data_IF_452168303114
#
_entry.id   IF_452168303114
#
_cell.length_a   1.000
_cell.length_b   1.000
_cell.length_c   1.000
_cell.angle_alpha   90.00
_cell.angle_beta   90.00
_cell.angle_gamma   90.00
#
_symmetry.space_group_name_H-M   'P 1'
#
loop_
_entity.id
_entity.type
_entity.pdbx_description
1 polymer ?
#
# COMPACT_ATOMS: atom_id res chain seq x y z
N UNK A 1 -64.49 -7.54 13.29
CA UNK A 1 -63.67 -7.51 12.54
C UNK A 1 -63.51 -6.68 11.20
N UNK A 2 -62.25 -5.94 12.05
CA UNK A 2 -62.34 -4.82 10.85
C UNK A 2 -61.08 -4.65 10.74
N UNK A 3 -60.72 -4.79 9.05
CA UNK A 3 -59.72 -5.44 8.49
C UNK A 3 -58.94 -3.13 8.13
N UNK A 4 -57.96 -3.21 8.65
CA UNK A 4 -57.31 -1.86 7.94
C UNK A 4 -56.62 -2.09 7.13
N UNK A 5 -57.35 -1.66 6.28
CA UNK A 5 -56.60 -1.53 5.01
C UNK A 5 -55.58 -0.62 4.48
N UNK A 6 -54.04 -0.96 4.67
CA UNK A 6 -53.19 0.53 4.75
C UNK A 6 -53.08 1.46 3.50
N UNK A 7 -53.20 2.54 3.18
CA UNK A 7 -53.40 3.31 2.03
C UNK A 7 -52.21 3.31 1.43
N UNK A 8 -51.93 2.76 0.17
CA UNK A 8 -50.87 2.80 -0.69
C UNK A 8 -49.91 3.97 -0.98
N UNK A 9 -50.12 5.10 0.18
CA UNK A 9 -49.52 5.78 -0.46
C UNK A 9 -48.20 5.58 0.94
N UNK A 10 -48.65 5.30 2.19
CA UNK A 10 -47.21 5.06 3.36
C UNK A 10 -46.23 4.09 2.39
N UNK A 11 -46.95 3.23 1.58
CA UNK A 11 -45.44 2.29 0.83
C UNK A 11 -44.53 2.72 0.07
N UNK A 12 -45.15 4.22 -0.32
CA UNK A 12 -43.98 5.02 -1.03
C UNK A 12 -43.27 5.69 -0.43
N UNK A 13 -43.97 6.31 0.71
CA UNK A 13 -43.12 7.24 1.61
C UNK A 13 -41.85 6.35 2.32
N UNK A 14 -42.13 4.62 3.02
CA UNK A 14 -41.10 4.07 3.03
C UNK A 14 -39.93 3.82 2.08
N UNK A 15 -40.21 3.74 0.82
CA UNK A 15 -38.96 3.27 -0.34
C UNK A 15 -38.54 4.21 -0.12
N UNK A 16 -38.60 5.66 -0.48
CA UNK A 16 -38.04 6.83 -0.38
C UNK A 16 -36.86 7.04 1.18
N UNK A 17 -37.83 6.96 1.94
CA UNK A 17 -37.19 7.29 3.09
C UNK A 17 -35.81 6.23 3.19
N UNK A 18 -35.88 4.98 2.72
CA UNK A 18 -35.12 3.63 2.70
C UNK A 18 -34.10 4.50 2.00
N UNK A 19 -34.48 4.68 0.67
CA UNK A 19 -33.34 4.96 -0.51
C UNK A 19 -32.99 6.25 -0.28
N UNK A 20 -33.35 7.37 0.49
CA UNK A 20 -32.68 8.68 1.15
C UNK A 20 -31.49 8.11 2.05
N UNK A 21 -31.94 7.18 2.86
CA UNK A 21 -31.45 6.34 3.67
C UNK A 21 -29.98 5.79 3.41
N UNK A 22 -30.49 5.28 2.44
CA UNK A 22 -29.10 4.40 1.56
C UNK A 22 -28.20 5.19 0.94
N UNK A 23 -28.84 6.11 -0.04
CA UNK A 23 -28.14 7.29 -0.71
C UNK A 23 -26.95 8.10 0.27
N UNK A 24 -28.10 8.48 1.81
CA UNK A 24 -27.19 9.15 2.67
C UNK A 24 -26.13 8.17 3.53
N UNK A 25 -26.06 6.83 3.68
CA UNK A 25 -25.24 6.09 4.05
C UNK A 25 -24.25 5.79 2.98
N UNK A 26 -25.06 5.80 1.67
CA UNK A 26 -23.54 5.74 0.53
C UNK A 26 -22.36 6.80 0.97
N UNK A 27 -22.91 8.14 0.98
CA UNK A 27 -22.35 9.42 0.84
C UNK A 27 -21.48 9.29 2.25
N UNK A 28 -22.08 8.71 3.18
CA UNK A 28 -21.25 9.15 4.63
C UNK A 28 -20.26 7.87 4.41
N UNK A 29 -20.63 6.54 4.04
CA UNK A 29 -19.54 5.59 3.69
C UNK A 29 -18.14 6.44 2.85
N UNK A 30 -18.69 7.03 1.90
CA UNK A 30 -17.73 7.88 1.60
C UNK A 30 -16.58 8.05 2.61
N UNK A 31 -16.44 8.11 3.64
CA UNK A 31 -15.83 8.56 4.75
C UNK A 31 -14.29 7.07 4.67
N UNK A 32 -13.78 8.45 3.74
CA UNK A 32 -11.82 8.33 3.50
C UNK A 32 -11.83 7.06 3.20
N UNK A 33 -11.45 6.10 1.91
CA UNK A 33 -11.06 5.41 1.26
C UNK A 33 -9.37 6.11 1.20
N UNK A 34 -8.50 5.07 1.90
CA UNK A 34 -7.16 5.50 2.11
C UNK A 34 -6.50 5.25 1.01
N UNK A 35 -5.99 6.56 0.61
CA UNK A 35 -5.55 6.84 -1.20
C UNK A 35 -4.83 5.82 -1.14
N UNK A 36 -3.49 5.82 -0.46
CA UNK A 36 -2.45 5.03 -0.30
C UNK A 36 -2.61 3.51 -0.51
N UNK A 37 -3.74 2.72 -0.06
CA UNK A 37 -4.24 1.32 -0.71
C UNK A 37 -4.84 1.38 -1.81
N UNK A 38 -5.59 2.37 -2.71
CA UNK A 38 -6.20 1.91 -4.07
C UNK A 38 -5.09 2.92 -5.02
N UNK A 39 -4.38 3.88 -5.26
CA UNK A 39 -3.89 4.47 -6.10
C UNK A 39 -2.27 3.50 -6.36
N UNK A 40 -2.26 3.96 -7.30
CA UNK A 40 -0.62 3.27 -7.73
C UNK A 40 0.84 4.07 -6.94
N UNK A 41 1.98 3.81 -6.57
CA UNK A 41 2.65 4.39 -5.94
C UNK A 41 2.97 5.96 -6.97
N UNK A 42 2.82 4.92 -8.16
CA UNK A 42 3.33 6.59 -9.66
C UNK A 42 2.19 7.47 -9.16
N UNK A 43 1.14 7.63 -8.84
CA UNK A 43 0.08 8.17 -9.25
C UNK A 43 0.07 8.91 -7.62
N UNK A 44 0.23 8.09 -7.00
CA UNK A 44 0.30 8.90 -5.19
C UNK A 44 1.20 9.93 -5.17
N UNK A 45 3.02 9.47 -5.77
CA UNK A 45 3.96 10.41 -6.08
C UNK A 45 3.65 11.50 -6.83
N UNK A 46 2.47 12.09 -7.67
CA UNK A 46 2.46 12.92 -8.52
C UNK A 46 1.46 14.09 -7.43
N UNK A 47 1.00 13.42 -6.69
CA UNK A 47 0.34 14.25 -5.79
C UNK A 47 0.81 14.57 -4.50
N UNK A 48 1.90 13.82 -4.43
CA UNK A 48 2.70 14.06 -3.03
C UNK A 48 3.97 13.87 -3.16
N UNK A 49 5.18 15.05 -3.68
CA UNK A 49 6.09 14.72 -4.07
C UNK A 49 7.33 14.33 -2.84
N UNK A 50 6.95 14.37 -1.52
CA UNK A 50 7.77 13.76 -0.91
C UNK A 50 8.03 12.72 -0.53
N UNK A 51 6.66 11.63 -1.28
CA UNK A 51 7.35 9.98 -1.83
C UNK A 51 7.69 9.80 -3.05
N UNK A 52 8.09 10.85 -3.58
CA UNK A 52 9.26 10.65 -4.75
C UNK A 52 10.48 10.86 -4.04
N UNK A 53 11.01 11.32 -3.35
CA UNK A 53 12.30 11.83 -2.54
C UNK A 53 12.52 10.02 -1.83
N UNK A 54 11.55 9.74 -1.30
CA UNK A 54 11.49 7.95 -0.52
C UNK A 54 11.99 6.89 -1.39
N UNK A 55 10.79 7.22 -2.53
CA UNK A 55 11.17 6.01 -3.67
C UNK A 55 12.37 6.15 -4.43
N UNK A 56 12.87 7.34 -4.65
CA UNK A 56 14.59 7.66 -5.31
C UNK A 56 15.67 6.79 -4.15
N UNK A 57 15.41 7.18 -2.77
CA UNK A 57 16.09 6.76 -1.82
C UNK A 57 16.35 4.95 -1.76
N UNK A 58 14.77 4.68 -1.84
CA UNK A 58 14.56 3.02 -1.95
C UNK A 58 15.47 2.44 -3.22
N UNK A 59 15.17 2.63 -4.43
CA UNK A 59 15.90 2.67 -5.53
C UNK A 59 17.20 2.49 -5.15
N UNK A 60 18.16 3.48 -4.67
CA UNK A 60 19.23 3.25 -4.85
C UNK A 60 19.95 2.32 -3.92
N UNK A 61 19.50 2.37 -2.75
CA UNK A 61 19.32 1.35 -1.84
C UNK A 61 19.25 -0.51 -2.46
N UNK A 62 18.08 -0.36 -3.00
CA UNK A 62 18.12 -1.71 -3.55
C UNK A 62 19.27 -1.77 -4.65
N UNK A 63 19.63 -1.13 -5.59
CA UNK A 63 20.64 -0.84 -6.33
C UNK A 63 22.12 -1.16 -6.21
N UNK A 64 22.31 -0.72 -4.70
CA UNK A 64 23.37 -0.77 -4.03
C UNK A 64 23.68 -2.58 -3.37
N UNK A 65 22.34 -3.16 -2.87
CA UNK A 65 22.16 -4.45 -2.55
C UNK A 65 22.57 -5.35 -3.83
N UNK A 66 21.76 -4.88 -4.54
CA UNK A 66 21.67 -5.81 -6.13
C UNK A 66 23.55 -6.13 -6.40
N UNK A 67 24.10 -4.90 -6.22
CA UNK A 67 25.72 -4.59 -7.01
C UNK A 67 26.52 -5.11 -6.27
N UNK A 68 26.24 -5.59 -4.82
CA UNK A 68 26.88 -6.18 -3.68
C UNK A 68 26.39 -7.83 -3.97
N UNK A 69 25.24 -8.33 -4.27
CA UNK A 69 25.32 -9.88 -4.61
C UNK A 69 25.59 -10.35 -5.54
N UNK A 70 25.79 -9.06 -6.95
CA UNK A 70 26.21 -9.65 -8.27
C UNK A 70 27.94 -9.99 -7.96
N UNK A 71 28.34 -9.09 -7.46
CA UNK A 71 29.69 -9.26 -6.82
C UNK A 71 30.16 -10.69 -6.17
N UNK A 72 29.23 -10.77 -5.22
CA UNK A 72 29.58 -11.98 -4.44
C UNK A 72 28.91 -13.60 -5.63
N UNK A 73 28.19 -13.21 -6.55
CA UNK A 73 27.56 -14.22 -7.44
C UNK A 73 29.14 -14.72 -8.10
N UNK A 74 30.25 -13.88 -9.01
CA UNK A 74 30.86 -13.61 -9.52
C UNK A 74 31.83 -14.36 -8.14
N UNK A 75 32.53 -13.96 -7.15
CA UNK A 75 33.63 -14.46 -6.24
C UNK A 75 33.15 -16.01 -5.76
N UNK A 76 31.81 -16.25 -5.88
CA UNK A 76 30.86 -17.40 -5.55
C UNK A 76 31.06 -18.83 -6.26
N UNK A 77 31.08 -18.09 -7.75
CA UNK A 77 31.00 -19.13 -9.27
C UNK A 77 32.33 -19.33 -9.66
N UNK A 78 33.57 -18.44 -9.12
CA UNK A 78 35.22 -18.31 -8.99
C UNK A 78 35.25 -19.92 -8.04
N UNK A 79 35.23 -19.76 -7.08
CA UNK A 79 35.23 -20.50 -5.70
C UNK A 79 35.58 -21.85 -6.40
N UNK A 80 33.69 -21.80 -6.43
CA UNK A 80 32.89 -23.21 -7.01
C UNK A 80 33.97 -23.66 -8.44
N UNK A 81 34.68 -22.95 -9.32
CA UNK A 81 35.07 -23.21 -10.43
C UNK A 81 36.22 -24.19 -10.00
N UNK A 82 36.82 -23.74 -8.72
CA UNK A 82 37.85 -23.81 -7.79
C UNK A 82 37.92 -25.26 -6.94
N UNK A 83 36.93 -25.47 -6.43
CA UNK A 83 36.40 -26.93 -6.24
C UNK A 83 36.99 -26.40 -4.45
N UNK A 84 36.51 -24.73 -3.66
CA UNK A 84 36.87 -24.26 -2.76
C UNK A 84 36.00 -23.90 -2.06
N UNK A 85 34.36 -24.25 -2.90
CA UNK A 85 32.94 -24.92 -2.06
C UNK A 85 31.86 -25.39 -2.18
N UNK A 86 31.44 -26.02 -1.04
CA UNK A 86 30.29 -27.14 -1.72
C UNK A 86 29.38 -26.38 -2.54
N UNK A 87 28.92 -27.00 -3.35
CA UNK A 87 27.35 -26.71 -4.30
C UNK A 87 26.57 -26.27 -3.60
N UNK A 88 26.50 -27.06 -2.12
CA UNK A 88 25.10 -26.84 -0.93
C UNK A 88 25.24 -25.51 -0.26
N UNK A 89 26.55 -24.75 -0.10
CA UNK A 89 27.28 -24.04 0.29
C UNK A 89 26.90 -22.72 -0.37
N UNK A 90 26.96 -22.73 -1.85
CA UNK A 90 26.52 -21.91 -2.69
C UNK A 90 25.61 -21.37 -2.98
N UNK A 91 24.17 -22.56 -2.72
CA UNK A 91 22.76 -22.57 -2.95
C UNK A 91 22.65 -21.86 -1.68
N UNK A 92 22.95 -22.22 -0.54
CA UNK A 92 22.67 -21.52 1.06
C UNK A 92 23.29 -19.97 0.75
N UNK A 93 23.98 -19.44 0.10
CA UNK A 93 24.83 -18.39 -0.12
C UNK A 93 23.39 -17.67 -1.33
N UNK A 94 22.84 -18.41 -2.22
CA UNK A 94 22.04 -17.51 -2.95
C UNK A 94 20.57 -17.20 -2.17
N UNK A 95 20.27 -18.39 -1.60
CA UNK A 95 18.96 -18.02 -0.67
C UNK A 95 19.03 -17.30 -0.13
N UNK A 96 20.26 -16.79 0.84
CA UNK A 96 20.17 -15.57 1.55
C UNK A 96 19.95 -14.64 1.33
N UNK A 97 20.55 -14.15 -0.17
CA UNK A 97 20.56 -12.79 -0.80
C UNK A 97 19.06 -12.69 -1.18
N UNK A 98 18.28 -13.64 -1.77
CA UNK A 98 17.28 -13.38 -1.88
C UNK A 98 16.18 -12.86 -0.95
N UNK A 99 16.31 -13.31 -0.13
CA UNK A 99 16.16 -13.37 1.68
C UNK A 99 15.92 -11.93 1.90
N UNK A 100 17.35 -11.45 1.74
CA UNK A 100 17.52 -10.04 2.22
C UNK A 100 16.79 -9.10 1.24
N UNK A 101 16.80 -9.21 -0.20
CA UNK A 101 15.90 -8.50 -0.92
C UNK A 101 14.70 -8.35 -0.51
N UNK A 102 13.99 -9.39 -0.26
CA UNK A 102 12.61 -9.80 -0.18
C UNK A 102 12.33 -8.76 1.56
N UNK A 103 13.43 -9.28 2.38
CA UNK A 103 13.20 -8.33 3.43
C UNK A 103 13.37 -6.58 3.42
N UNK A 104 14.49 -5.99 2.68
CA UNK A 104 14.58 -4.71 1.79
C UNK A 104 13.48 -4.48 1.31
N UNK A 105 12.37 -5.22 1.05
CA UNK A 105 11.50 -4.90 -0.31
C UNK A 105 10.00 -4.94 1.01
N UNK A 106 10.08 -5.17 2.08
CA UNK A 106 9.02 -5.15 2.61
C UNK A 106 9.11 -4.32 3.63
N UNK A 107 10.29 -3.73 4.07
CA UNK A 107 10.63 -2.29 4.83
C UNK A 107 10.38 -1.38 4.26
N UNK A 108 10.78 -1.62 2.79
CA UNK A 108 10.30 -0.32 1.93
C UNK A 108 8.84 0.11 1.80
N UNK A 109 8.03 -1.47 1.69
CA UNK A 109 6.49 -1.02 1.22
C UNK A 109 6.28 -0.24 2.70
N UNK A 110 6.08 -0.59 3.92
CA UNK A 110 6.19 -0.05 4.95
C UNK A 110 6.43 0.88 5.33
N UNK A 111 8.02 1.43 4.99
CA UNK A 111 8.33 2.57 5.10
C UNK A 111 7.38 3.62 4.52
N UNK A 112 6.77 3.24 3.05
CA UNK A 112 6.20 4.30 1.83
C UNK A 112 4.98 4.27 2.42
N UNK A 113 4.09 3.13 2.74
CA UNK A 113 3.06 3.70 3.28
C UNK A 113 2.61 4.19 4.58
N UNK A 114 3.31 4.33 5.67
CA UNK A 114 3.60 4.63 6.76
C UNK A 114 3.79 7.19 6.41
N UNK A 115 4.96 6.80 5.27
CA UNK A 115 4.95 8.14 4.84
C UNK A 115 3.56 8.40 4.26
N UNK A 116 3.06 7.82 2.83
CA UNK A 116 1.65 8.15 2.42
C UNK A 116 1.17 8.38 3.01
N UNK A 117 0.54 7.90 4.55
CA UNK A 117 -0.68 8.21 5.44
C UNK A 117 -0.48 9.03 6.13
N UNK A 118 0.93 9.84 6.34
CA UNK A 118 1.10 11.06 6.91
C UNK A 118 0.85 12.21 5.77
N UNK A 119 1.71 12.46 4.65
CA UNK A 119 1.16 13.19 3.82
C UNK A 119 0.16 13.33 3.71
N UNK A 120 -1.09 12.64 3.08
CA UNK A 120 -2.33 12.47 2.94
C UNK A 120 -3.14 13.03 4.10
N UNK A 121 -2.75 12.54 5.49
CA UNK A 121 -3.38 13.33 6.52
C UNK A 121 -2.82 14.85 7.12
N UNK A 122 -1.54 15.30 6.76
CA UNK A 122 -1.15 16.58 6.97
C UNK A 122 -1.98 17.40 5.59
N UNK A 123 -2.37 16.81 4.18
CA UNK A 123 -3.06 17.40 3.10
C UNK A 123 -4.27 17.59 3.69
N UNK A 124 -4.74 16.68 4.02
CA UNK A 124 -6.13 16.68 4.51
C UNK A 124 -6.65 17.50 5.64
N UNK A 125 -5.44 17.67 6.33
CA UNK A 125 -5.68 18.84 7.92
C UNK A 125 -5.63 20.73 7.29
N UNK A 126 -4.71 20.54 5.83
CA UNK A 126 -4.18 21.87 5.36
C UNK A 126 -5.47 22.34 4.66
N UNK A 127 -6.13 21.27 3.89
CA UNK A 127 -7.52 21.87 2.84
C UNK A 127 -8.45 22.07 4.16
N UNK A 128 -8.53 22.53 5.43
CA UNK A 128 -10.00 22.67 6.00
C UNK A 128 -10.43 21.20 6.60
N UNK A 129 -10.29 20.20 6.40
CA UNK A 129 -11.32 19.24 6.49
C UNK A 129 -10.83 18.28 8.21
N UNK A 130 -10.81 19.45 8.95
CA UNK A 130 -10.86 19.36 10.81
C UNK A 130 -12.31 19.55 11.47
N UNK A 131 -13.05 18.46 11.22
CA UNK A 131 -14.48 18.79 12.06
C UNK A 131 -15.33 17.02 12.41
N UNK A 132 -14.84 16.57 12.88
CA UNK A 132 -15.54 15.24 13.42
C UNK A 132 -15.02 14.94 14.76
N UNK A 133 -14.44 15.47 15.86
CA UNK A 133 -13.75 14.32 17.09
C UNK A 133 -14.90 13.03 17.10
#
# INVERSE_FOLDING_TARGET
MSGGRVPGWTQWVSLGLVFSLVLLVALLSVKGDDPCKRMSARDLIAFYPELDELARKHRLQTDQLLTLHRTQDVLVNLKMSSEQIDPEEALRISLRQVKEVAALREAQAEEFDALCRKVVKRGWQALGGGGVE
#
